data_IF_902763659095
#
_entry.id   IF_902763659095
#
_cell.length_a   1.000
_cell.length_b   1.000
_cell.length_c   1.000
_cell.angle_alpha   90.00
_cell.angle_beta   90.00
_cell.angle_gamma   90.00
#
_symmetry.space_group_name_H-M   'P 1'
#
loop_
_entity.id
_entity.type
_entity.pdbx_description
1 polymer ?
#
# COMPACT_ATOMS: atom_id res chain seq x y z
N UNK A 1 27.09 -7.37 -21.06
CA UNK A 1 26.54 -6.67 -19.92
C UNK A 1 26.08 -5.33 -20.03
N UNK A 2 24.74 -5.04 -20.19
CA UNK A 2 24.56 -3.78 -20.54
C UNK A 2 24.83 -2.90 -19.88
N UNK A 3 25.74 -2.00 -20.42
CA UNK A 3 26.29 -0.78 -19.58
C UNK A 3 25.59 0.36 -19.32
N UNK A 4 24.84 0.62 -17.82
CA UNK A 4 24.35 1.29 -17.35
C UNK A 4 25.58 1.95 -16.62
N UNK A 5 25.84 3.15 -16.00
CA UNK A 5 26.97 3.99 -14.92
C UNK A 5 26.14 4.03 -13.92
N UNK A 6 26.12 2.68 -13.30
CA UNK A 6 25.37 3.50 -12.05
C UNK A 6 25.36 1.58 -10.64
N UNK A 7 25.57 1.88 -9.84
CA UNK A 7 26.08 1.07 -8.81
C UNK A 7 25.16 0.04 -8.34
N UNK A 8 23.87 -0.42 -9.62
CA UNK A 8 23.02 -1.60 -9.22
C UNK A 8 23.37 -2.23 -10.28
N UNK A 9 23.60 -3.86 -10.43
CA UNK A 9 23.64 -4.50 -11.87
C UNK A 9 22.08 -4.89 -11.74
N UNK A 10 21.60 -5.10 -12.99
CA UNK A 10 20.51 -5.52 -13.20
C UNK A 10 20.43 -7.36 -14.19
N UNK A 11 19.03 -8.06 -13.95
CA UNK A 11 18.80 -9.28 -14.53
C UNK A 11 17.76 -9.03 -14.79
N UNK A 12 17.60 -9.95 -15.96
CA UNK A 12 16.53 -9.89 -16.91
C UNK A 12 15.28 -11.23 -16.07
N UNK A 13 14.21 -11.52 -15.36
CA UNK A 13 13.53 -11.82 -14.76
C UNK A 13 12.28 -11.90 -15.16
N UNK A 14 11.53 -13.27 -15.31
CA UNK A 14 9.72 -13.34 -14.43
C UNK A 14 9.57 -13.04 -13.38
N UNK A 15 8.27 -12.26 -13.13
CA UNK A 15 7.45 -12.31 -12.17
C UNK A 15 6.95 -13.39 -11.72
N UNK A 16 7.16 -14.36 -10.95
CA UNK A 16 6.53 -15.38 -10.20
C UNK A 16 4.85 -15.26 -10.03
N UNK A 17 4.32 -14.62 -9.78
CA UNK A 17 3.19 -14.09 -10.06
C UNK A 17 2.29 -14.17 -11.91
N UNK A 18 2.71 -12.71 -12.36
CA UNK A 18 2.21 -12.64 -13.62
C UNK A 18 2.59 -13.36 -14.63
N UNK A 19 3.91 -13.33 -14.79
CA UNK A 19 5.01 -14.26 -15.91
C UNK A 19 5.30 -13.38 -16.47
N UNK A 20 5.34 -12.12 -16.46
CA UNK A 20 5.90 -10.79 -17.37
C UNK A 20 7.15 -10.83 -16.95
N UNK A 21 8.02 -10.64 -18.18
CA UNK A 21 9.37 -10.40 -17.98
C UNK A 21 9.76 -8.81 -17.36
N UNK A 22 11.04 -8.82 -16.93
CA UNK A 22 11.14 -7.51 -16.63
C UNK A 22 12.96 -7.33 -16.16
N UNK A 23 13.42 -6.11 -16.22
CA UNK A 23 14.65 -5.77 -15.70
C UNK A 23 14.50 -5.58 -14.37
N UNK A 24 15.23 -6.24 -13.70
CA UNK A 24 15.21 -6.18 -11.89
C UNK A 24 16.67 -5.84 -11.48
N UNK A 25 16.66 -5.60 -10.31
CA UNK A 25 17.82 -4.98 -9.70
C UNK A 25 18.47 -5.73 -9.02
N UNK A 26 19.52 -6.67 -9.36
CA UNK A 26 20.29 -7.27 -8.18
C UNK A 26 20.73 -6.58 -6.90
N UNK A 27 20.85 -7.13 -5.79
CA UNK A 27 21.48 -7.00 -5.04
C UNK A 27 22.09 -8.17 -4.02
N UNK A 28 23.17 -7.88 -3.45
CA UNK A 28 24.15 -9.16 -3.19
C UNK A 28 24.07 -10.83 -4.02
N UNK A 29 23.79 -10.12 -5.34
CA UNK A 29 23.60 -11.18 -6.28
C UNK A 29 22.75 -11.83 -6.39
N UNK A 30 21.30 -11.62 -5.65
CA UNK A 30 20.32 -12.04 -6.19
C UNK A 30 19.23 -10.53 -6.56
N UNK A 31 18.03 -11.16 -6.75
CA UNK A 31 17.27 -10.63 -7.74
C UNK A 31 16.32 -9.60 -6.38
N UNK A 32 15.98 -8.24 -6.42
CA UNK A 32 15.42 -7.47 -4.89
C UNK A 32 14.08 -7.92 -4.99
N UNK A 33 12.87 -8.32 -5.64
CA UNK A 33 11.92 -9.25 -5.61
C UNK A 33 11.64 -10.22 -7.12
N UNK A 34 11.31 -11.17 -6.84
CA UNK A 34 10.13 -12.09 -7.39
C UNK A 34 9.56 -11.46 -8.48
N UNK A 35 8.78 -10.80 -7.69
CA UNK A 35 7.39 -10.12 -8.31
C UNK A 35 7.31 -8.83 -8.77
N UNK A 36 6.78 -8.50 -10.02
CA UNK A 36 6.78 -6.97 -10.47
C UNK A 36 6.07 -6.30 -9.49
N UNK A 37 6.22 -4.79 -9.75
CA UNK A 37 5.45 -3.87 -9.08
C UNK A 37 4.33 -4.09 -8.35
N UNK A 38 3.08 -4.00 -9.63
CA UNK A 38 1.78 -4.25 -9.29
C UNK A 38 1.77 -5.45 -9.01
N UNK A 39 2.40 -7.07 -9.11
CA UNK A 39 2.06 -8.49 -7.82
C UNK A 39 2.30 -8.03 -6.53
N UNK A 40 3.48 -7.25 -6.20
CA UNK A 40 4.18 -7.54 -5.52
C UNK A 40 3.25 -6.40 -4.28
N UNK A 41 2.96 -5.37 -4.69
CA UNK A 41 2.01 -4.99 -4.27
C UNK A 41 0.38 -5.26 -3.41
N UNK A 42 0.30 -6.07 -4.00
CA UNK A 42 -1.03 -7.33 -4.31
C UNK A 42 -0.79 -8.08 -3.30
N UNK A 43 0.45 -8.62 -2.42
CA UNK A 43 0.97 -9.53 -1.70
C UNK A 43 0.98 -8.80 -0.21
N UNK A 44 1.14 -7.39 -0.73
CA UNK A 44 1.55 -6.68 0.78
C UNK A 44 0.59 -6.53 1.63
N UNK A 45 1.22 -6.84 3.06
CA UNK A 45 0.09 -6.73 4.19
C UNK A 45 -0.54 -4.87 4.21
N UNK A 46 -1.56 -5.34 3.64
CA UNK A 46 -2.28 -3.74 4.01
C UNK A 46 -3.24 -3.95 4.92
N UNK A 47 -3.95 -2.67 5.21
CA UNK A 47 -5.42 -2.70 6.39
C UNK A 47 -4.98 -3.52 7.38
N UNK A 48 -6.03 -4.44 8.06
CA UNK A 48 -6.04 -5.31 8.95
C UNK A 48 -4.75 -6.19 9.19
N UNK A 49 -4.35 -6.85 7.99
CA UNK A 49 -2.86 -7.68 8.09
C UNK A 49 -1.58 -7.06 7.91
N UNK A 50 -1.79 -5.78 7.80
CA UNK A 50 -0.45 -5.00 8.93
C UNK A 50 -0.17 -4.84 10.08
N UNK A 51 1.14 -4.99 10.74
CA UNK A 51 1.07 -5.76 11.86
C UNK A 51 0.67 -4.27 12.77
N UNK A 52 1.62 -2.83 11.71
CA UNK A 52 1.32 -1.58 11.86
C UNK A 52 -0.46 -0.64 11.98
N UNK A 53 -1.10 -2.00 11.40
CA UNK A 53 -2.18 -1.20 11.76
C UNK A 53 -3.16 -0.97 12.92
N UNK A 54 -3.43 0.31 13.16
CA UNK A 54 -4.00 1.20 14.15
C UNK A 54 -5.71 1.07 14.42
N UNK A 55 -6.28 -0.19 14.00
CA UNK A 55 -7.74 0.04 13.38
C UNK A 55 -8.72 0.36 12.34
N UNK A 56 -7.44 1.12 11.76
CA UNK A 56 -7.75 2.19 10.81
C UNK A 56 -8.08 3.47 11.14
N UNK A 57 -7.47 4.10 12.00
CA UNK A 57 -7.46 5.06 13.00
C UNK A 57 -6.46 5.52 12.53
N UNK A 58 -6.14 7.56 12.25
CA UNK A 58 -5.41 8.34 12.63
C UNK A 58 -5.39 9.39 13.49
N UNK A 59 -4.18 10.04 13.86
CA UNK A 59 -4.34 11.43 14.57
C UNK A 59 -3.93 12.56 13.43
N UNK A 60 -4.63 13.52 13.23
CA UNK A 60 -4.70 14.63 12.23
C UNK A 60 -3.36 15.55 12.78
N UNK A 61 -2.53 16.02 12.57
CA UNK A 61 -1.76 17.44 12.66
C UNK A 61 -2.59 18.30 13.93
N UNK A 62 -3.77 18.58 13.60
CA UNK A 62 -4.99 19.67 14.54
C UNK A 62 -5.28 18.59 15.47
N UNK A 63 -5.15 17.33 15.60
CA UNK A 63 -5.63 16.68 17.13
C UNK A 63 -6.77 15.85 16.88
N UNK A 64 -7.50 16.20 15.29
CA UNK A 64 -8.53 14.86 15.53
C UNK A 64 -8.07 13.48 14.57
N UNK A 65 -9.20 12.70 15.19
CA UNK A 65 -9.46 11.27 14.91
C UNK A 65 -10.13 11.48 14.10
N UNK A 66 -9.60 10.49 12.85
CA UNK A 66 -10.01 10.02 11.32
C UNK A 66 -9.97 8.73 11.55
N UNK A 67 -11.06 7.71 10.78
CA UNK A 67 -11.56 6.41 10.44
C UNK A 67 -11.60 5.85 9.34
N UNK A 68 -10.70 5.17 8.85
CA UNK A 68 -11.04 4.33 7.63
C UNK A 68 -12.14 4.17 7.79
N UNK A 69 -13.42 4.00 6.53
CA UNK A 69 -14.54 3.23 6.68
C UNK A 69 -14.40 2.11 5.37
N UNK A 70 -15.09 0.95 5.36
CA UNK A 70 -15.30 0.39 4.85
C UNK A 70 -15.98 0.79 3.44
N UNK A 71 -15.71 0.41 2.08
CA UNK A 71 -16.92 0.82 1.23
C UNK A 71 -18.63 0.40 1.01
N UNK A 72 -18.21 -0.47 2.05
CA UNK A 72 -19.84 -1.37 2.33
C UNK A 72 -20.21 -0.07 3.95
N UNK A 73 -19.85 0.68 4.46
CA UNK A 73 -20.02 1.32 5.59
C UNK A 73 -21.43 2.28 5.70
N UNK A 74 -22.44 2.01 6.25
CA UNK A 74 -23.81 3.35 6.00
C UNK A 74 -23.21 4.75 5.93
N UNK A 75 -21.85 4.88 6.62
CA UNK A 75 -21.66 6.14 6.17
C UNK A 75 -19.82 6.69 5.52
N UNK A 76 -20.28 5.28 4.97
CA UNK A 76 -19.31 5.75 3.72
C UNK A 76 -19.54 6.86 2.52
N UNK A 77 -21.04 7.39 2.16
CA UNK A 77 -20.62 8.50 1.56
C UNK A 77 -20.44 9.75 1.92
N UNK A 78 -19.83 9.83 3.54
CA UNK A 78 -19.33 10.54 4.00
C UNK A 78 -17.73 11.01 4.15
N UNK A 79 -17.52 9.73 3.49
CA UNK A 79 -15.93 9.44 3.22
C UNK A 79 -15.06 10.35 2.46
N UNK A 80 -14.37 11.47 2.63
CA UNK A 80 -13.89 11.80 1.41
C UNK A 80 -12.77 11.15 0.42
N UNK A 81 -12.18 11.95 -0.59
CA UNK A 81 -11.43 10.54 -1.62
C UNK A 81 -10.25 10.01 -1.10
N UNK A 82 -9.32 10.20 0.35
CA UNK A 82 -8.23 9.57 1.19
C UNK A 82 -9.03 8.39 1.35
N UNK A 83 -10.76 8.33 1.57
CA UNK A 83 -11.06 7.16 2.46
C UNK A 83 -10.97 7.34 4.08
N UNK A 84 -11.02 8.90 4.28
CA UNK A 84 -10.84 8.64 5.89
C UNK A 84 -11.82 9.88 6.59
N UNK A 85 -12.89 9.51 7.36
CA UNK A 85 -13.89 10.24 7.62
C UNK A 85 -13.48 11.05 9.27
N UNK A 86 -13.90 12.11 9.69
CA UNK A 86 -13.57 12.10 10.84
C UNK A 86 -14.49 12.01 12.03
N UNK A 87 -13.62 11.19 12.81
CA UNK A 87 -14.73 11.03 13.88
C UNK A 87 -16.08 11.76 14.70
N UNK A 88 -15.55 12.90 14.38
CA UNK A 88 -16.84 14.01 14.92
C UNK A 88 -18.27 14.14 14.07
N UNK A 89 -17.79 13.77 13.37
CA UNK A 89 -18.83 13.54 11.78
C UNK A 89 -19.85 12.25 12.41
N UNK A 90 -19.01 11.27 11.91
CA UNK A 90 -19.85 9.86 12.67
C UNK A 90 -20.81 10.03 14.03
N UNK A 91 -20.39 10.90 14.80
CA UNK A 91 -20.59 10.99 16.06
C UNK A 91 -21.93 11.63 15.75
N UNK A 92 -21.79 12.79 15.07
CA UNK A 92 -22.88 13.26 15.10
C UNK A 92 -23.89 13.24 14.02
N UNK A 93 -23.86 11.78 13.13
CA UNK A 93 -24.66 10.93 12.28
C UNK A 93 -25.37 10.47 12.99
N UNK A 94 -24.55 9.71 14.66
CA UNK A 94 -25.46 8.69 14.91
C UNK A 94 -26.34 9.10 15.65
N UNK A 95 -26.38 10.32 16.30
CA UNK A 95 -27.31 10.74 17.11
C UNK A 95 -28.97 11.38 16.66
#
# INVERSE_FOLDING_TARGET
QIGKKGYHSYVWSLCLNCGKPRWVVLEKGKAVSDYCHTCGNAVKNRGEKNKNWGGGKRITEDGYITVKLSPDDFYYPMVPRDGYVREHRLIMAKS
#
